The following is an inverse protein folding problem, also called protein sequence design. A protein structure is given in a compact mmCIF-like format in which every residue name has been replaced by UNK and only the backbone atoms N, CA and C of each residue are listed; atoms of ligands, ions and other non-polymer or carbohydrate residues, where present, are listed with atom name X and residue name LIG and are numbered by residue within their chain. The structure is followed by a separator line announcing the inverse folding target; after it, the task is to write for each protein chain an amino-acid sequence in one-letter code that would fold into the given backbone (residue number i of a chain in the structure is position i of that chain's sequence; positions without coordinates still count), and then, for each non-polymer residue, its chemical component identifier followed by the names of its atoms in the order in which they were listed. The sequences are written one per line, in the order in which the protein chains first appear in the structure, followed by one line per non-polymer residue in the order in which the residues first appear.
data_IF_164659812505
#
_entry.id   IF_164659812505
#
_cell.length_a   1.000
_cell.length_b   1.000
_cell.length_c   1.000
_cell.angle_alpha   90.00
_cell.angle_beta   90.00
_cell.angle_gamma   90.00
#
_symmetry.space_group_name_H-M   'P 1'
#
loop_
_entity.id
_entity.type
_entity.pdbx_description
1 polymer ?
#
# COMPACT_ATOMS: atom_id res chain seq x y z
N UNK A 1 -15.55 13.52 4.32
CA UNK A 1 -14.54 12.65 4.85
C UNK A 1 -14.13 11.97 6.29
N UNK A 2 -13.62 13.29 6.91
CA UNK A 2 -13.05 13.12 8.53
C UNK A 2 -14.31 12.86 9.42
N UNK A 3 -15.38 13.35 9.18
CA UNK A 3 -16.64 13.46 9.97
C UNK A 3 -17.13 11.70 9.57
N UNK A 4 -17.35 11.45 8.87
CA UNK A 4 -17.55 10.06 8.49
C UNK A 4 -16.90 8.84 9.01
N UNK A 5 -15.37 9.11 8.75
CA UNK A 5 -14.09 8.59 8.98
C UNK A 5 -14.41 8.07 10.65
N UNK A 6 -14.90 9.65 11.60
CA UNK A 6 -14.67 9.15 13.11
C UNK A 6 -15.95 8.93 13.25
N UNK A 7 -17.06 9.14 12.91
CA UNK A 7 -18.41 8.34 12.83
C UNK A 7 -18.67 6.97 13.18
N UNK A 8 -18.22 6.56 12.03
CA UNK A 8 -18.32 5.01 11.59
C UNK A 8 -16.75 4.45 12.13
N UNK A 9 -16.05 4.60 11.65
CA UNK A 9 -14.71 3.83 11.73
C UNK A 9 -14.47 3.37 13.86
N UNK A 10 -15.05 3.78 14.69
CA UNK A 10 -14.68 2.33 15.75
C UNK A 10 -15.67 1.76 15.67
N UNK A 11 -17.42 1.89 15.32
CA UNK A 11 -18.22 0.98 15.57
C UNK A 11 -17.62 -0.35 14.24
N UNK A 12 -17.05 0.15 13.43
CA UNK A 12 -16.93 -0.47 12.16
C UNK A 12 -15.40 -1.75 12.64
N UNK A 13 -14.63 -1.14 13.50
CA UNK A 13 -13.34 -2.04 14.22
C UNK A 13 -13.88 -2.63 15.41
N UNK A 14 -15.32 -2.51 15.51
CA UNK A 14 -15.93 -3.10 17.30
C UNK A 14 -16.88 -4.40 15.74
N UNK A 15 -16.91 -4.69 14.40
CA UNK A 15 -17.66 -5.14 14.13
C UNK A 15 -19.08 -4.79 14.21
N UNK A 16 -19.21 -3.67 14.18
CA UNK A 16 -20.97 -3.21 14.27
C UNK A 16 -20.83 -3.06 12.83
N UNK A 17 -21.96 -3.11 12.15
CA UNK A 17 -22.75 -2.73 11.12
C UNK A 17 -22.83 -3.53 9.72
N UNK A 18 -23.43 -4.00 9.12
CA UNK A 18 -23.57 -5.23 7.78
C UNK A 18 -23.52 -4.06 6.67
N UNK A 19 -23.71 -2.87 6.59
CA UNK A 19 -23.26 -2.08 5.47
C UNK A 19 -23.63 -0.51 5.67
N UNK A 20 -22.65 0.25 5.07
CA UNK A 20 -22.68 1.48 5.09
C UNK A 20 -23.02 2.22 4.18
N UNK A 21 -23.76 3.31 4.33
CA UNK A 21 -23.86 4.41 2.66
C UNK A 21 -23.63 5.74 3.34
N UNK A 22 -21.92 5.99 2.61
CA UNK A 22 -21.76 7.65 2.68
C UNK A 22 -22.84 8.83 1.97
N UNK A 23 -23.47 9.45 2.51
CA UNK A 23 -23.75 10.31 2.39
C UNK A 23 -23.15 12.02 1.85
N UNK A 24 -22.89 12.24 1.26
CA UNK A 24 -22.46 13.82 0.60
C UNK A 24 -22.28 14.84 -0.10
N UNK A 25 -21.45 15.62 -0.39
CA UNK A 25 -21.60 16.42 -1.35
C UNK A 25 -20.09 16.47 -2.33
N UNK A 26 -20.15 14.59 -2.68
CA UNK A 26 -19.44 14.69 -3.58
C UNK A 26 -19.87 13.45 -4.02
N UNK A 27 -19.19 13.45 -5.67
CA UNK A 27 -19.61 12.48 -6.82
C UNK A 27 -19.78 11.22 -5.97
N UNK A 28 -20.91 10.10 -7.07
CA UNK A 28 -21.09 8.89 -6.20
C UNK A 28 -19.63 8.18 -6.54
N UNK A 29 -18.84 8.30 -7.11
CA UNK A 29 -17.24 7.16 -7.36
C UNK A 29 -16.87 7.60 -6.04
N UNK A 30 -17.24 8.96 -5.82
CA UNK A 30 -15.99 9.52 -4.98
C UNK A 30 -15.98 8.83 -3.48
N UNK A 31 -17.64 8.45 -3.30
CA UNK A 31 -18.51 8.44 -1.95
C UNK A 31 -17.88 6.76 -1.80
N UNK A 32 -17.61 5.66 -3.39
CA UNK A 32 -17.80 4.79 -3.52
C UNK A 32 -16.40 4.09 -3.44
N UNK A 33 -15.31 4.58 -3.56
CA UNK A 33 -14.26 5.21 -3.42
C UNK A 33 -13.71 5.41 -1.79
N UNK A 34 -14.69 6.19 -1.47
CA UNK A 34 -14.26 6.40 -0.30
C UNK A 34 -14.66 5.27 0.85
N UNK A 35 -16.51 4.81 0.69
CA UNK A 35 -16.55 3.12 1.98
C UNK A 35 -15.75 2.21 1.43
N UNK A 36 -15.11 1.76 0.33
CA UNK A 36 -13.87 0.83 0.47
C UNK A 36 -12.87 0.99 1.19
N UNK A 37 -12.49 2.22 0.99
CA UNK A 37 -11.13 2.65 2.19
C UNK A 37 -11.81 2.63 3.24
N UNK A 38 -12.87 2.74 4.09
CA UNK A 38 -12.89 2.79 5.35
C UNK A 38 -13.75 1.17 5.54
N UNK A 39 -13.86 0.65 4.67
CA UNK A 39 -14.01 -0.71 4.88
C UNK A 39 -12.55 -1.04 5.00
N UNK A 40 -11.57 -1.04 3.66
CA UNK A 40 -10.31 -1.80 4.09
C UNK A 40 -9.31 -0.74 5.42
N UNK A 41 -9.51 0.28 5.90
CA UNK A 41 -8.73 0.59 6.79
C UNK A 41 -9.23 0.46 7.98
N UNK A 42 -10.95 -0.68 8.43
CA UNK A 42 -11.28 -1.10 9.53
C UNK A 42 -11.10 -2.73 9.23
N UNK A 43 -10.37 -3.10 8.33
CA UNK A 43 -10.13 -4.46 8.18
C UNK A 43 -10.89 -5.31 7.72
N UNK A 44 -12.65 -5.19 7.61
CA UNK A 44 -13.48 -5.58 7.35
C UNK A 44 -13.84 -5.83 6.12
N UNK A 45 -13.26 -5.01 5.02
CA UNK A 45 -13.13 -5.49 3.48
C UNK A 45 -11.70 -5.33 2.99
N UNK A 46 -10.87 -6.55 2.19
CA UNK A 46 -9.98 -6.32 1.54
C UNK A 46 -10.62 -5.66 -0.20
N UNK A 47 -10.12 -4.41 -0.37
CA UNK A 47 -10.76 -3.90 -1.76
C UNK A 47 -9.68 -4.14 -2.74
N UNK A 48 -8.38 -3.87 -2.37
CA UNK A 48 -7.32 -2.98 -3.31
C UNK A 48 -5.96 -3.82 -2.74
N UNK A 49 -5.16 -3.42 -3.44
CA UNK A 49 -3.53 -3.32 -2.38
C UNK A 49 -3.69 -2.51 -1.48
N UNK A 50 -3.00 -3.29 -0.30
CA UNK A 50 -2.64 -2.33 1.01
C UNK A 50 -0.98 -1.53 0.75
N UNK A 51 -0.81 -0.42 1.12
CA UNK A 51 0.36 0.24 0.88
C UNK A 51 0.83 1.30 2.02
N UNK A 52 1.88 0.63 3.01
CA UNK A 52 2.32 0.92 4.32
C UNK A 52 2.99 2.03 3.78
N UNK A 53 3.58 2.82 4.45
CA UNK A 53 4.20 3.73 4.13
C UNK A 53 4.88 5.09 5.23
N UNK A 54 5.77 4.92 5.65
CA UNK A 54 6.72 5.85 7.05
C UNK A 54 6.36 7.34 6.25
N UNK A 55 6.44 8.33 7.26
CA UNK A 55 5.73 9.81 7.41
C UNK A 55 7.48 9.94 6.43
N UNK A 56 7.22 10.51 5.33
CA UNK A 56 8.80 11.56 4.97
C UNK A 56 9.44 12.18 6.47
N UNK A 57 11.11 11.66 6.33
CA UNK A 57 11.79 12.24 7.25
C UNK A 57 13.51 12.33 6.84
N UNK A 58 14.17 13.44 7.08
CA UNK A 58 15.69 13.83 6.79
C UNK A 58 16.26 12.73 7.03
N UNK A 59 16.26 11.18 7.16
CA UNK A 59 16.88 10.12 6.66
C UNK A 59 16.08 9.15 5.55
N UNK A 60 14.80 9.95 5.05
CA UNK A 60 14.88 9.57 4.04
C UNK A 60 15.61 9.41 2.15
N UNK A 61 16.28 8.57 1.91
CA UNK A 61 17.34 8.31 1.04
C UNK A 61 16.87 8.49 -0.18
N UNK A 62 15.31 8.75 -0.98
CA UNK A 62 14.94 8.83 -2.11
C UNK A 62 13.57 9.61 -2.20
N UNK A 63 13.07 9.82 -3.23
CA UNK A 63 11.87 10.89 -3.44
C UNK A 63 10.65 9.69 -2.77
N UNK A 64 10.55 9.84 -1.58
CA UNK A 64 9.29 8.72 -1.56
C UNK A 64 7.63 8.78 -1.71
N UNK A 65 7.34 10.25 -1.81
CA UNK A 65 6.24 9.95 -2.63
C UNK A 65 6.05 10.15 -3.76
N UNK A 66 6.86 10.66 -4.44
CA UNK A 66 7.21 9.48 -5.97
C UNK A 66 7.51 8.11 -6.32
N UNK A 67 7.93 7.72 -5.60
CA UNK A 67 8.30 5.72 -5.31
C UNK A 67 7.24 5.24 -5.34
N UNK A 68 6.10 6.08 -3.88
CA UNK A 68 4.97 4.96 -3.76
C UNK A 68 4.03 5.22 -4.56
N UNK A 69 3.64 6.40 -5.36
CA UNK A 69 2.73 6.85 -6.09
C UNK A 69 3.10 5.69 -8.00
N UNK A 70 4.43 5.65 -7.91
CA UNK A 70 4.94 4.81 -8.84
C UNK A 70 4.50 3.36 -8.94
N UNK A 71 4.91 2.33 -8.12
CA UNK A 71 5.14 1.32 -7.35
C UNK A 71 3.13 1.59 -6.99
N UNK A 72 2.11 2.18 -6.41
CA UNK A 72 0.88 2.03 -6.17
C UNK A 72 0.29 1.63 -7.44
N UNK A 73 0.65 2.50 -9.13
CA UNK A 73 0.25 2.48 -10.13
C UNK A 73 0.60 1.30 -10.80
N UNK A 74 1.70 0.77 -10.43
CA UNK A 74 2.11 -0.51 -11.05
C UNK A 74 1.32 -2.13 -10.18
N UNK A 75 0.69 -1.73 -9.15
CA UNK A 75 0.92 -2.86 -8.06
C UNK A 75 -0.07 -2.39 -7.29
N UNK A 76 -1.68 -1.36 -7.82
CA UNK A 76 -2.29 -1.29 -6.93
C UNK A 76 -3.50 -2.06 -7.28
N UNK A 77 -3.63 -3.16 -8.45
CA UNK A 77 -4.71 -3.63 -8.46
C UNK A 77 -4.70 -5.32 -7.98
N UNK A 78 -3.44 -5.43 -7.06
CA UNK A 78 -3.51 -7.00 -6.27
C UNK A 78 -3.97 -6.91 -5.25
N UNK A 79 -5.11 -7.11 -5.19
CA UNK A 79 -6.36 -7.36 -3.86
C UNK A 79 -5.69 -8.39 -2.92
N UNK A 80 -5.43 -8.16 -1.50
CA UNK A 80 -4.82 -8.69 -0.68
C UNK A 80 -3.62 -8.64 -0.56
N UNK A 81 -3.04 -8.36 -1.58
CA UNK A 81 -1.31 -7.86 -1.30
C UNK A 81 -1.14 -5.97 0.13
N UNK A 82 -0.37 -6.42 1.06
CA UNK A 82 0.35 -5.62 1.35
C UNK A 82 1.69 -5.26 1.23
N UNK A 83 2.06 -3.84 0.46
CA UNK A 83 3.15 -3.51 0.10
C UNK A 83 3.99 -2.30 0.94
N UNK A 84 5.06 -2.81 1.48
CA UNK A 84 5.73 -1.61 2.68
C UNK A 84 6.63 -0.86 1.78
N UNK A 85 6.52 0.42 2.09
CA UNK A 85 7.28 2.01 1.38
C UNK A 85 7.82 2.44 2.17
N UNK A 86 9.48 2.41 2.47
CA UNK A 86 10.22 2.82 3.90
C UNK A 86 11.16 3.62 3.12
N UNK A 87 11.55 4.59 3.50
CA UNK A 87 12.04 6.21 3.12
C UNK A 87 13.78 5.47 3.67
N UNK A 88 13.62 5.22 4.75
CA UNK A 88 15.21 4.33 5.23
C UNK A 88 15.16 3.39 6.03
N UNK A 89 16.27 2.40 6.37
CA UNK A 89 16.42 0.93 6.80
C UNK A 89 16.18 0.79 8.58
N UNK A 90 16.25 2.10 8.93
CA UNK A 90 15.91 2.52 10.41
C UNK A 90 15.06 1.87 11.33
N UNK A 91 13.88 2.51 11.06
CA UNK A 91 12.88 1.95 11.27
C UNK A 91 11.65 1.35 10.18
N UNK A 92 12.44 1.05 9.05
CA UNK A 92 11.73 0.37 7.80
C UNK A 92 11.31 -1.10 8.31
N UNK A 93 12.00 -1.68 8.88
CA UNK A 93 11.58 -3.09 8.78
C UNK A 93 10.48 -3.31 10.57
N UNK A 94 10.98 -2.32 11.30
CA UNK A 94 9.87 -2.69 12.06
C UNK A 94 8.62 -1.90 11.54
N UNK A 95 8.08 -0.82 11.33
CA UNK A 95 7.60 -0.39 10.71
C UNK A 95 6.14 -1.11 9.56
N UNK A 96 7.39 -2.13 8.66
CA UNK A 96 6.10 -2.90 7.72
C UNK A 96 6.46 -4.24 8.68
N UNK A 97 6.42 -4.99 9.85
CA UNK A 97 6.16 -6.06 9.95
C UNK A 97 4.88 -6.87 9.28
N UNK A 98 4.10 -6.14 9.05
CA UNK A 98 3.08 -6.73 8.82
C UNK A 98 2.82 -6.68 7.22
N UNK A 99 3.72 -6.09 6.50
CA UNK A 99 3.74 -6.22 4.90
C UNK A 99 3.99 -7.73 4.87
N UNK A 100 3.52 -8.28 3.18
CA UNK A 100 3.76 -9.08 2.52
C UNK A 100 4.97 -9.10 1.74
N UNK A 101 5.64 -7.93 1.14
CA UNK A 101 6.48 -7.28 0.35
C UNK A 101 7.19 -5.85 1.15
N UNK A 102 8.81 -5.65 1.38
CA UNK A 102 8.90 -4.28 1.98
C UNK A 102 9.98 -3.77 0.78
N UNK A 103 9.89 -2.42 0.56
CA UNK A 103 10.60 -1.82 -0.14
C UNK A 103 11.83 -1.00 0.14
N UNK A 104 12.90 -0.81 0.64
CA UNK A 104 13.17 -0.03 1.86
C UNK A 104 14.86 0.64 1.48
N UNK A 105 15.01 1.79 1.76
CA UNK A 105 16.24 2.51 1.37
C UNK A 105 16.89 2.33 2.32
N UNK A 106 17.82 1.54 2.01
CA UNK A 106 19.43 1.02 2.41
C UNK A 106 20.28 2.23 2.04
N UNK A 107 20.84 3.02 1.00
CA UNK A 107 21.35 4.22 0.60
C UNK A 107 21.00 4.83 -0.46
N UNK A 108 21.81 5.95 -0.94
CA UNK A 108 20.96 6.98 -1.76
C UNK A 108 21.14 6.42 -3.00
N UNK A 109 19.66 6.36 -3.98
CA UNK A 109 19.66 5.73 -4.72
C UNK A 109 19.54 4.15 -4.69
N UNK A 110 19.30 3.58 -3.87
CA UNK A 110 19.62 2.19 -3.19
C UNK A 110 18.81 1.74 -2.73
N UNK A 111 18.29 0.86 -2.87
CA UNK A 111 17.05 0.15 -2.06
C UNK A 111 17.19 -1.48 -1.95
N UNK A 112 16.67 -1.97 -0.53
CA UNK A 112 16.75 -3.26 -0.06
C UNK A 112 15.28 -3.51 -0.25
N UNK A 113 14.82 -5.66 -1.25
CA UNK A 113 13.09 -5.74 -1.27
C UNK A 113 13.19 -6.73 -0.18
N UNK A 114 12.32 -6.90 0.63
CA UNK A 114 11.45 -7.83 1.81
C UNK A 114 10.72 -9.03 1.16
N UNK A 115 10.66 -9.75 2.00
CA UNK A 115 9.27 -10.83 1.87
C UNK A 115 8.99 -11.19 3.71
N UNK A 116 7.97 -10.29 4.11
CA UNK A 116 7.65 -10.35 5.54
C UNK A 116 9.20 -9.33 5.82
N UNK A 117 9.26 -10.02 6.95
CA UNK A 117 10.60 -9.59 7.14
C UNK A 117 11.80 -9.75 6.78
N UNK A 118 12.49 -10.55 6.25
CA UNK A 118 13.55 -11.22 5.74
C UNK A 118 14.14 -10.53 4.51
N UNK A 119 15.19 -9.80 4.11
CA UNK A 119 15.96 -9.54 3.38
C UNK A 119 15.99 -10.43 2.42
N UNK A 120 15.56 -10.41 0.90
CA UNK A 120 15.78 -11.50 0.12
C UNK A 120 16.69 -10.52 -0.88
N UNK A 121 16.62 -9.36 -1.33
CA UNK A 121 17.31 -8.86 -2.18
C UNK A 121 18.02 -7.10 -1.64
N UNK A 122 19.30 -7.33 -1.78
CA UNK A 122 20.23 -6.40 -1.04
C UNK A 122 20.76 -5.63 -2.06
N UNK A 123 20.74 -3.97 -2.24
CA UNK A 123 21.60 -2.89 -2.31
C UNK A 123 21.30 -3.07 -4.06
N UNK A 124 19.87 -2.53 -4.43
CA UNK A 124 19.08 -2.65 -5.62
C UNK A 124 19.42 -1.50 -5.87
N UNK A 125 20.04 -1.34 -7.34
CA UNK A 125 19.51 0.58 -7.40
C UNK A 125 18.37 0.78 -7.72
N UNK A 126 17.95 2.06 -7.57
CA UNK A 126 16.87 2.59 -7.80
C UNK A 126 15.39 2.49 -8.70
N UNK A 127 16.82 2.60 -9.82
CA UNK A 127 16.21 2.53 -11.25
C UNK A 127 15.45 1.18 -11.45
N UNK A 128 16.14 -0.59 -11.10
CA UNK A 128 15.53 -1.16 -11.58
C UNK A 128 14.72 -1.31 -10.26
N UNK A 129 15.01 -1.42 -8.83
CA UNK A 129 14.14 -1.67 -7.47
C UNK A 129 12.31 -2.11 -8.37
N UNK A 130 11.69 -1.23 -8.67
CA UNK A 130 10.31 -1.49 -9.14
C UNK A 130 10.15 -2.74 -9.68
N UNK A 131 10.91 -2.94 -10.79
CA UNK A 131 10.85 -4.31 -11.79
C UNK A 131 11.12 -5.70 -10.87
N UNK A 132 12.31 -5.30 -10.20
CA UNK A 132 12.44 -6.22 -9.44
C UNK A 132 11.66 -6.42 -8.34
N UNK A 133 10.99 -5.57 -7.93
CA UNK A 133 9.56 -5.71 -6.69
C UNK A 133 8.79 -6.72 -7.39
N UNK A 134 8.62 -6.19 -8.46
CA UNK A 134 7.35 -6.78 -9.50
C UNK A 134 7.43 -8.71 -10.06
N UNK A 135 8.94 -8.69 -10.00
CA UNK A 135 9.36 -9.97 -10.44
C UNK A 135 9.44 -10.85 -9.49
N UNK A 136 9.77 -10.52 -7.78
CA UNK A 136 9.82 -10.97 -6.58
C UNK A 136 8.01 -11.13 -6.07
N UNK A 137 7.05 -10.15 -6.62
CA UNK A 137 5.51 -10.66 -6.03
C UNK A 137 4.98 -11.89 -7.45
N UNK A 138 5.69 -11.63 -8.23
CA UNK A 138 5.25 -13.01 -9.59
C UNK A 138 5.75 -14.23 -8.71
N UNK A 139 7.61 -13.88 -8.08
CA UNK A 139 7.76 -15.54 -8.01
C UNK A 139 7.27 -16.23 -6.74
N UNK A 140 6.47 -15.07 -5.73
CA UNK A 140 5.62 -15.23 -4.55
C UNK A 140 4.01 -15.64 -4.68
N UNK A 141 3.36 -16.35 -6.48
CA UNK A 141 2.67 -16.28 -6.56
C UNK A 141 1.10 -15.63 -5.81
N UNK A 142 1.91 -13.97 -5.74
CA UNK A 142 0.99 -12.99 -5.06
C UNK A 142 0.75 -11.92 -6.37
N UNK A 143 1.18 -12.15 -7.26
CA UNK A 143 0.64 -11.33 -8.68
C UNK A 143 -1.06 -11.60 -9.67
N UNK A 144 -1.31 -10.82 -9.68
CA UNK A 144 -2.34 -11.14 -10.53
C UNK A 144 -2.80 -9.93 -12.07
N UNK A 145 -2.67 -10.40 -13.02
CA UNK A 145 -2.66 -9.28 -14.01
C UNK A 145 -4.04 -8.50 -14.19
N UNK A 146 -3.56 -6.99 -14.54
CA UNK A 146 -4.63 -6.34 -14.19
C UNK A 146 -5.24 -6.76 -15.06
N UNK A 147 -6.84 -6.16 -14.33
CA UNK A 147 -7.86 -6.51 -15.32
C UNK A 147 -7.56 -5.60 -16.73
N UNK A 148 -7.96 -5.98 -17.62
CA UNK A 148 -7.78 -5.25 -18.99
C UNK A 148 -9.41 -4.35 -19.06
N UNK A 149 -8.65 -2.52 -18.65
CA UNK A 149 -9.62 -1.47 -18.96
C UNK A 149 -10.38 -1.66 -20.03
N UNK A 150 -11.82 -1.91 -19.59
CA UNK A 150 -12.70 -1.45 -20.59
C UNK A 150 -12.47 0.05 -21.04
N UNK A 151 -12.23 0.30 -22.05
CA UNK A 151 -12.30 2.10 -22.28
C UNK A 151 -14.08 2.17 -22.43
N UNK A 152 -14.06 3.13 -21.35
CA UNK A 152 -15.98 3.90 -21.60
C UNK A 152 -15.49 4.99 -21.53
#
# INVERSE_FOLDING_TARGET
RLDASSQLGSLLCDGLGDAILIIGAINPGAALRFSYNLLQATRLRISKTEFISCPSCGRTLFNLQTTTERIKQKTGHLKGVKIAIMGCIVNGPGEMADADFGYVGTGPKVVSLYVGKECVQRNIPEEQADARLIALIKAHGKWVEPAVAVEN
#
